data_IF_638591286691
#
_entry.id   IF_638591286691
#
_cell.length_a   1.000
_cell.length_b   1.000
_cell.length_c   1.000
_cell.angle_alpha   90.00
_cell.angle_beta   90.00
_cell.angle_gamma   90.00
#
_symmetry.space_group_name_H-M   'P 1'
#
loop_
_entity.id
_entity.type
_entity.pdbx_description
1 polymer ?
#
# COMPACT_ATOMS: atom_id res chain seq x y z
N UNK A 1 0.74 -24.69 1.13
CA UNK A 1 0.75 -23.01 1.22
C UNK A 1 2.17 -22.89 -0.06
N UNK A 2 1.79 -22.18 -1.07
CA UNK A 2 2.82 -21.93 -2.19
C UNK A 2 3.71 -20.56 -1.33
N UNK A 3 4.88 -20.56 -2.01
CA UNK A 3 5.88 -19.32 -1.54
C UNK A 3 4.96 -18.04 -1.64
N UNK A 4 4.36 -17.84 -2.75
CA UNK A 4 4.05 -16.81 -2.70
C UNK A 4 2.80 -15.89 -2.15
N UNK A 5 2.10 -16.84 -1.24
CA UNK A 5 1.08 -16.80 -0.98
C UNK A 5 1.75 -16.29 0.88
N UNK A 6 2.88 -16.50 0.84
CA UNK A 6 3.42 -16.62 2.10
C UNK A 6 4.24 -15.10 2.14
N UNK A 7 4.74 -14.69 1.08
CA UNK A 7 5.53 -13.51 0.67
C UNK A 7 4.74 -12.33 0.23
N UNK A 8 3.84 -12.80 -0.50
CA UNK A 8 2.46 -11.56 -0.86
C UNK A 8 2.53 -10.57 0.15
N UNK A 9 2.27 -10.81 1.63
CA UNK A 9 1.76 -9.57 2.73
C UNK A 9 2.78 -9.13 3.32
N UNK A 10 3.98 -9.69 3.21
CA UNK A 10 5.37 -9.15 3.27
C UNK A 10 5.62 -7.76 2.27
N UNK A 11 5.59 -8.38 1.16
CA UNK A 11 5.97 -7.09 0.02
C UNK A 11 4.83 -6.23 0.31
N UNK A 12 3.41 -6.57 0.64
CA UNK A 12 2.65 -5.21 1.01
C UNK A 12 2.95 -4.44 1.91
N UNK A 13 3.49 -5.13 3.11
CA UNK A 13 4.41 -4.58 4.50
C UNK A 13 5.32 -3.93 3.93
N UNK A 14 6.60 -4.25 2.51
CA UNK A 14 7.23 -3.17 2.81
C UNK A 14 7.04 -1.80 1.56
N UNK A 15 6.29 -1.56 0.84
CA UNK A 15 5.20 -0.56 -0.07
C UNK A 15 5.30 0.10 1.27
N UNK A 16 4.54 -0.36 2.18
CA UNK A 16 3.89 0.69 3.77
C UNK A 16 5.22 1.46 3.98
N UNK A 17 5.94 0.71 4.61
CA UNK A 17 7.35 1.12 4.83
C UNK A 17 8.04 2.26 4.17
N UNK A 18 8.19 2.29 2.89
CA UNK A 18 8.86 2.32 2.00
C UNK A 18 7.73 4.05 1.71
N UNK A 19 6.42 4.32 1.85
CA UNK A 19 6.10 5.01 1.68
C UNK A 19 5.70 6.05 2.88
N UNK A 20 5.85 5.36 3.93
CA UNK A 20 5.84 6.06 5.38
C UNK A 20 7.29 6.72 5.61
N UNK A 21 8.02 6.35 5.52
CA UNK A 21 9.44 6.18 5.12
C UNK A 21 9.37 8.11 4.73
N UNK A 22 9.13 7.68 3.07
CA UNK A 22 9.28 8.59 1.63
C UNK A 22 8.66 9.68 2.40
N UNK A 23 7.80 9.73 3.03
CA UNK A 23 6.72 10.88 3.88
C UNK A 23 7.74 11.59 4.82
N UNK A 24 8.48 11.19 5.69
CA UNK A 24 9.04 11.81 6.58
C UNK A 24 10.99 11.85 6.57
N UNK A 25 11.04 11.49 5.62
CA UNK A 25 12.65 11.56 5.46
C UNK A 25 12.67 12.48 3.56
N UNK A 26 12.35 12.17 2.98
CA UNK A 26 12.23 13.27 1.61
C UNK A 26 11.23 14.60 1.94
N UNK A 27 10.50 14.68 2.48
CA UNK A 27 9.14 15.43 2.94
C UNK A 27 9.72 16.39 4.67
N UNK A 28 10.97 16.08 4.73
CA UNK A 28 10.70 16.53 6.24
C UNK A 28 10.56 18.16 6.54
N UNK A 29 10.42 19.09 5.55
CA UNK A 29 9.50 20.29 5.66
C UNK A 29 8.58 20.47 5.43
N UNK A 30 7.58 19.56 5.09
CA UNK A 30 6.25 19.61 5.06
C UNK A 30 5.53 19.24 6.73
N UNK A 31 6.46 18.35 6.95
CA UNK A 31 5.95 18.27 8.61
C UNK A 31 6.27 19.69 9.96
N UNK A 32 7.64 20.13 9.20
CA UNK A 32 7.37 21.19 10.29
C UNK A 32 6.81 22.55 9.73
N UNK A 33 6.49 22.29 8.70
CA UNK A 33 5.45 23.61 8.15
C UNK A 33 4.00 23.32 8.58
N UNK A 34 3.31 21.86 8.63
CA UNK A 34 2.17 21.45 9.08
C UNK A 34 2.35 21.69 10.98
N UNK A 35 3.20 22.03 11.30
CA UNK A 35 3.69 21.86 12.92
C UNK A 35 3.21 23.53 13.35
N UNK A 36 4.15 23.97 12.26
CA UNK A 36 3.91 25.35 12.46
C UNK A 36 2.86 26.74 12.09
N UNK A 37 1.97 25.68 11.10
CA UNK A 37 0.52 25.94 10.52
C UNK A 37 -0.43 25.89 11.39
N UNK A 38 -0.08 24.75 12.14
CA UNK A 38 -0.89 24.16 12.89
C UNK A 38 -1.34 22.87 12.50
N UNK A 39 -1.56 22.22 13.66
CA UNK A 39 -2.12 20.80 12.62
C UNK A 39 -4.00 20.91 12.30
N UNK A 40 -4.90 21.62 12.40
CA UNK A 40 -5.91 21.63 12.30
C UNK A 40 -5.46 22.47 10.87
N UNK A 41 -6.09 21.52 9.38
CA UNK A 41 -6.06 22.29 8.33
C UNK A 41 -4.96 22.91 7.82
N UNK A 42 -3.97 22.65 8.77
CA UNK A 42 -2.62 23.27 8.34
C UNK A 42 -1.82 22.70 7.38
N UNK A 43 -2.38 22.05 6.40
CA UNK A 43 -1.61 21.27 4.57
C UNK A 43 -2.88 21.89 3.92
N UNK A 44 -3.88 22.82 3.87
CA UNK A 44 -4.52 23.27 3.17
C UNK A 44 -3.87 24.66 2.02
N UNK A 45 -3.89 24.18 0.98
CA UNK A 45 -3.69 25.12 -0.28
C UNK A 45 -1.82 24.77 -0.19
N UNK A 46 -1.26 24.04 0.65
CA UNK A 46 0.52 23.79 0.27
C UNK A 46 0.20 22.07 -0.32
N UNK A 47 0.76 22.27 -1.85
CA UNK A 47 0.79 20.72 -2.22
C UNK A 47 2.31 19.96 -1.25
N UNK A 48 2.82 20.57 -0.86
CA UNK A 48 4.09 19.70 -0.55
C UNK A 48 3.94 18.43 0.75
N UNK A 49 2.30 19.46 1.42
CA UNK A 49 2.12 19.47 3.04
C UNK A 49 1.19 18.37 2.57
N UNK A 50 0.17 18.65 2.09
CA UNK A 50 -1.20 17.91 0.95
C UNK A 50 -0.11 16.09 0.77
N UNK A 51 1.11 16.30 -0.24
CA UNK A 51 0.99 15.09 -0.92
C UNK A 51 2.16 14.20 0.35
N UNK A 52 2.87 14.91 1.29
CA UNK A 52 3.11 14.47 2.28
C UNK A 52 2.50 13.29 3.48
N UNK A 53 0.92 13.97 4.01
CA UNK A 53 -0.07 13.57 4.25
C UNK A 53 -0.30 12.20 3.71
N UNK A 54 -0.25 12.57 1.98
CA UNK A 54 -0.78 10.91 1.34
C UNK A 54 -0.06 10.03 0.99
N UNK A 55 1.60 10.16 1.11
CA UNK A 55 2.34 9.53 1.07
C UNK A 55 2.54 8.43 2.67
N UNK A 56 1.98 9.34 3.68
CA UNK A 56 1.53 8.53 4.93
C UNK A 56 0.02 7.79 5.17
N UNK A 57 -0.70 8.33 4.73
CA UNK A 57 -1.95 7.33 4.64
C UNK A 57 -2.00 6.31 3.54
N UNK A 58 -1.44 6.78 2.69
CA UNK A 58 -1.34 5.11 1.55
C UNK A 58 -0.05 4.22 2.58
N UNK A 59 0.69 4.47 3.20
CA UNK A 59 1.58 4.29 3.62
C UNK A 59 0.72 3.19 5.41
N UNK A 60 0.10 3.74 6.02
CA UNK A 60 -0.53 3.14 6.51
C UNK A 60 -2.10 2.45 6.36
N UNK A 61 -2.53 2.47 4.49
CA UNK A 61 -3.10 1.98 4.13
C UNK A 61 -2.70 0.66 3.80
N UNK A 62 -1.37 -0.05 3.42
CA UNK A 62 -0.85 -0.27 2.64
C UNK A 62 -0.80 -1.31 3.94
N UNK A 63 -0.44 -0.70 5.09
CA UNK A 63 0.01 -1.37 6.42
C UNK A 63 -1.21 -2.40 7.01
N UNK A 64 -1.91 -1.69 7.17
CA UNK A 64 -3.57 -2.55 7.10
C UNK A 64 -3.58 -3.44 6.13
N UNK A 65 -3.40 -3.35 4.93
CA UNK A 65 -4.11 -4.62 3.94
C UNK A 65 -2.72 -5.82 4.08
N UNK A 66 -1.60 -5.21 4.56
CA UNK A 66 -0.72 -6.12 4.94
C UNK A 66 -0.87 -6.80 6.08
N UNK A 67 -0.77 -6.33 6.81
CA UNK A 67 -1.09 -7.37 8.11
C UNK A 67 -2.07 -8.04 8.59
N UNK A 68 -3.28 -7.55 7.91
CA UNK A 68 -4.58 -8.08 8.07
C UNK A 68 -4.47 -9.38 6.89
N UNK A 69 -3.24 -9.21 6.51
CA UNK A 69 -3.23 -10.67 4.99
C UNK A 69 -2.29 -11.31 5.49
N UNK A 70 -1.91 -11.44 6.06
CA UNK A 70 -0.81 -12.01 6.90
C UNK A 70 -1.41 -12.93 7.83
N UNK A 71 -2.26 -11.84 8.72
CA UNK A 71 -2.98 -12.53 9.84
C UNK A 71 -4.00 -13.52 9.65
N UNK A 72 -4.79 -13.45 8.23
CA UNK A 72 -5.25 -14.04 7.26
C UNK A 72 -4.95 -15.55 6.90
N UNK A 73 -3.81 -15.07 6.55
CA UNK A 73 -2.97 -16.25 6.01
C UNK A 73 -1.95 -17.07 7.19
N UNK A 74 -1.78 -16.84 7.95
CA UNK A 74 -1.58 -17.72 9.03
C UNK A 74 -2.38 -18.30 9.55
N UNK A 75 -3.82 -17.86 9.62
CA UNK A 75 -5.39 -18.58 10.16
C UNK A 75 -5.74 -19.42 9.37
N UNK A 76 -6.07 -19.09 7.73
CA UNK A 76 -6.38 -20.33 6.87
C UNK A 76 -5.53 -20.94 6.11
N UNK A 77 -4.38 -20.61 5.91
CA UNK A 77 -3.09 -21.31 4.76
C UNK A 77 -3.27 -20.29 3.11
N UNK A 78 -4.30 -19.49 3.08
CA UNK A 78 -5.06 -18.82 1.98
C UNK A 78 -4.97 -17.68 2.04
N UNK A 79 -4.64 -16.44 0.85
CA UNK A 79 -4.86 -15.57 0.98
C UNK A 79 -6.50 -14.78 0.54
N UNK A 80 -7.14 -13.51 1.07
CA UNK A 80 -8.63 -13.23 1.04
C UNK A 80 -8.64 -12.88 -0.69
N UNK A 81 -9.28 -13.10 -1.30
CA UNK A 81 -9.54 -12.43 -2.62
C UNK A 81 -9.47 -10.74 -2.84
N UNK A 82 -9.92 -10.36 -1.40
CA UNK A 82 -10.32 -8.92 -1.65
C UNK A 82 -9.14 -8.56 -1.82
N UNK A 83 -8.01 -8.70 -1.29
CA UNK A 83 -6.24 -8.46 -1.09
C UNK A 83 -6.20 -7.83 -2.49
N UNK A 84 -5.80 -8.86 -3.76
CA UNK A 84 -6.30 -8.75 -4.50
C UNK A 84 -6.54 -7.23 -5.49
N UNK A 85 -8.04 -7.46 -5.24
CA UNK A 85 -8.84 -6.55 -5.58
C UNK A 85 -8.92 -5.06 -5.08
N UNK A 86 -8.23 -4.74 -3.85
CA UNK A 86 -7.90 -3.63 -3.40
C UNK A 86 -6.67 -3.33 -4.14
N UNK A 87 -5.38 -3.75 -3.91
CA UNK A 87 -4.21 -3.53 -4.73
C UNK A 87 -4.72 -3.19 -6.16
N UNK A 88 -5.43 -4.40 -7.57
CA UNK A 88 -5.52 -3.97 -8.58
C UNK A 88 -6.51 -2.42 -8.64
N UNK A 89 -7.57 -2.10 -7.85
CA UNK A 89 -8.15 -0.69 -7.90
C UNK A 89 -7.71 0.35 -7.22
N UNK A 90 -6.29 0.49 -6.59
CA UNK A 90 -5.34 1.33 -6.02
C UNK A 90 -4.40 1.07 -7.27
N UNK A 91 -3.47 0.50 -7.03
CA UNK A 91 -2.52 0.41 -8.19
C UNK A 91 -3.41 0.57 -10.03
N UNK A 92 -4.49 0.36 -10.19
CA UNK A 92 -4.62 0.57 -11.66
C UNK A 92 -5.43 2.12 -11.66
N UNK A 93 -6.24 1.86 -10.80
CA UNK A 93 -6.77 3.59 -10.56
C UNK A 93 -5.14 4.71 -10.94
N UNK A 94 -4.11 4.52 -9.73
CA UNK A 94 -3.40 4.96 -10.09
C UNK A 94 -2.29 5.24 -11.19
N UNK A 95 -2.25 4.10 -12.01
CA UNK A 95 -1.16 3.53 -13.42
C UNK A 95 -2.46 4.81 -14.63
N UNK A 96 -3.73 4.99 -14.44
CA UNK A 96 -4.40 5.97 -15.40
C UNK A 96 -4.58 7.20 -15.26
N UNK A 97 -4.38 7.54 -14.07
CA UNK A 97 -4.61 8.61 -13.35
C UNK A 97 -3.04 9.14 -13.63
N UNK A 98 -2.30 8.62 -13.04
CA UNK A 98 -0.85 9.08 -13.13
C UNK A 98 0.46 8.13 -13.53
N UNK A 99 0.22 7.96 -14.97
CA UNK A 99 1.29 6.67 -15.01
C UNK A 99 2.87 6.59 -14.60
N UNK A 100 3.37 7.83 -14.42
CA UNK A 100 4.54 7.83 -13.68
C UNK A 100 4.50 7.28 -12.54
N UNK A 101 3.82 7.28 -11.82
CA UNK A 101 3.84 6.70 -10.22
C UNK A 101 4.24 5.53 -10.04
N UNK A 102 4.53 5.10 -8.72
CA UNK A 102 4.39 3.62 -7.99
C UNK A 102 3.04 3.06 -8.42
N UNK A 103 2.38 3.53 -9.05
CA UNK A 103 1.03 2.53 -9.19
C UNK A 103 1.29 1.58 -9.92
N UNK A 104 2.17 0.89 -10.40
CA UNK A 104 2.60 -0.56 -11.58
C UNK A 104 2.92 -0.97 -10.53
N UNK A 105 4.02 -1.01 -9.29
CA UNK A 105 4.33 -1.88 -8.57
C UNK A 105 2.91 -2.43 -7.51
N UNK A 106 2.56 -2.25 -7.45
CA UNK A 106 1.09 -2.06 -6.77
C UNK A 106 -0.19 -3.68 -7.96
N UNK A 107 0.26 -2.82 -8.92
CA UNK A 107 -0.61 -3.84 -9.98
C UNK A 107 0.20 -5.04 -9.91
N UNK A 108 1.11 -4.62 -9.89
CA UNK A 108 1.87 -5.91 -10.03
C UNK A 108 1.52 -7.11 -8.57
N UNK A 109 1.43 -6.49 -7.82
CA UNK A 109 1.21 -7.40 -6.54
C UNK A 109 -0.09 -7.86 -6.63
N UNK A 110 -1.10 -7.23 -7.06
CA UNK A 110 -2.53 -7.54 -7.02
C UNK A 110 -2.80 -8.62 -7.91
N UNK A 111 -2.26 -8.51 -9.38
CA UNK A 111 -2.05 -9.68 -10.23
C UNK A 111 -0.88 -11.10 -9.67
N UNK A 112 -0.14 -10.44 -8.79
CA UNK A 112 0.36 -11.81 -8.14
C UNK A 112 -0.67 -12.53 -6.97
N UNK A 113 -1.28 -11.74 -6.11
CA UNK A 113 -2.11 -11.89 -5.43
C UNK A 113 -3.52 -12.80 -6.33
N UNK A 114 -3.61 -12.41 -7.42
CA UNK A 114 -4.52 -13.56 -7.92
C UNK A 114 -4.04 -14.91 -8.11
N UNK A 115 -3.14 -14.96 -9.10
CA UNK A 115 -1.89 -16.17 -9.15
C UNK A 115 -1.78 -16.47 -7.97
N UNK A 116 -1.86 -16.58 -7.32
CA UNK A 116 -1.40 -17.12 -5.88
C UNK A 116 -2.63 -17.57 -5.37
N UNK A 117 -3.66 -16.61 -5.38
CA UNK A 117 -5.08 -17.84 -5.36
C UNK A 117 -5.79 -18.54 -6.46
N UNK A 118 -5.34 -18.51 -7.11
CA UNK A 118 -5.84 -19.23 -8.53
C UNK A 118 -4.77 -20.94 -8.67
N UNK A 119 -3.76 -20.88 -8.09
CA UNK A 119 -3.18 -21.69 -7.62
C UNK A 119 -3.31 -22.33 -6.82
N UNK A 120 -3.87 -21.92 -5.55
CA UNK A 120 -4.77 -22.83 -4.06
C UNK A 120 -5.65 -23.53 -4.60
N UNK A 121 -6.83 -22.96 -5.03
CA UNK A 121 -7.61 -23.40 -6.22
C UNK A 121 -7.97 -24.23 -6.92
N UNK A 122 -6.46 -24.48 -7.70
CA UNK A 122 -6.35 -26.01 -8.54
C UNK A 122 -5.56 -26.75 -7.49
N UNK A 123 -4.71 -26.66 -6.50
CA UNK A 123 -4.27 -27.79 -5.64
C UNK A 123 -5.02 -28.66 -4.16
N UNK A 124 -6.05 -27.27 -4.39
CA UNK A 124 -7.24 -28.51 -3.02
C UNK A 124 -8.54 -28.67 -3.95
#
# INVERSE_FOLDING_TARGET
MNGLTRWLPWGIIAISIVHTLYAFTMMPGAWGGIARAGVLNGIEGDADREAALWFFYAGMGFLAIGTLALKHVRATGGLPRQVAFYLLGIGGSMVVIEPASGGWAVVVLGLLALEARRRETATG
#
